data_IF_268153205770
#
_entry.id   IF_268153205770
#
_cell.length_a   1.000
_cell.length_b   1.000
_cell.length_c   1.000
_cell.angle_alpha   90.00
_cell.angle_beta   90.00
_cell.angle_gamma   90.00
#
_symmetry.space_group_name_H-M   'P 1'
#
loop_
_entity.id
_entity.type
_entity.pdbx_description
1 polymer ?
#
# COMPACT_ATOMS: atom_id res chain seq x y z
N UNK A 1 19.93 -13.77 -15.03
CA UNK A 1 21.16 -13.42 -14.10
C UNK A 1 20.26 -13.16 -13.20
N UNK A 2 21.15 -13.69 -11.97
CA UNK A 2 20.74 -13.45 -10.20
C UNK A 2 21.00 -11.32 -10.35
N UNK A 3 19.97 -11.11 -9.51
CA UNK A 3 20.35 -9.61 -9.14
C UNK A 3 20.21 -9.49 -7.57
N UNK A 4 19.83 -10.65 -6.98
CA UNK A 4 19.57 -10.18 -5.26
C UNK A 4 19.18 -11.88 -4.43
N UNK A 5 18.93 -11.71 -3.70
CA UNK A 5 18.65 -12.68 -2.45
C UNK A 5 17.38 -12.22 -1.70
N UNK A 6 16.25 -13.24 -1.64
CA UNK A 6 15.01 -13.34 -0.59
C UNK A 6 15.23 -14.20 0.41
N UNK A 7 15.56 -13.64 1.66
CA UNK A 7 15.13 -14.09 3.00
C UNK A 7 13.92 -15.40 3.06
N UNK A 8 13.05 -14.50 2.66
CA UNK A 8 11.74 -14.44 3.13
C UNK A 8 10.92 -14.69 1.77
N UNK A 9 9.44 -15.00 1.58
CA UNK A 9 8.85 -15.01 0.74
C UNK A 9 7.92 -13.67 0.52
N UNK A 10 7.60 -12.96 -0.77
CA UNK A 10 7.54 -11.92 -1.04
C UNK A 10 5.78 -12.32 -1.98
N UNK A 11 5.00 -11.52 -0.74
CA UNK A 11 3.15 -11.27 -1.62
C UNK A 11 2.73 -10.14 -1.82
N UNK A 12 2.39 -9.69 -3.17
CA UNK A 12 2.05 -8.37 -2.92
C UNK A 12 0.48 -8.07 -2.46
N UNK A 13 0.02 -9.50 -2.40
CA UNK A 13 -1.23 -9.65 -1.37
C UNK A 13 -1.11 -9.06 -0.05
N UNK A 14 -0.25 -9.08 -0.02
CA UNK A 14 -0.03 -8.36 1.77
C UNK A 14 -0.25 -7.22 2.14
N UNK A 15 0.41 -6.49 0.44
CA UNK A 15 0.52 -5.19 0.86
C UNK A 15 -1.48 -4.29 1.07
N UNK A 16 -2.12 -5.35 1.14
CA UNK A 16 -3.90 -4.55 1.20
C UNK A 16 -3.98 -4.76 2.23
N UNK A 17 -3.56 -5.43 3.40
CA UNK A 17 -4.39 -4.94 4.15
C UNK A 17 -3.32 -4.27 5.51
N UNK A 18 -1.90 -3.67 5.07
CA UNK A 18 -1.31 -2.58 5.75
C UNK A 18 0.28 -3.11 5.00
N UNK A 19 0.95 -2.45 6.25
CA UNK A 19 2.32 -2.70 5.84
C UNK A 19 3.11 -3.76 6.04
N UNK A 20 3.68 -4.24 4.57
CA UNK A 20 3.87 -6.01 4.32
C UNK A 20 5.94 -5.58 4.00
N UNK A 21 6.53 -6.47 4.10
CA UNK A 21 7.63 -6.83 3.02
C UNK A 21 8.28 -6.34 1.72
N UNK A 22 6.94 -6.72 1.01
CA UNK A 22 6.73 -6.05 -0.72
C UNK A 22 6.73 -4.89 -0.61
N UNK A 23 5.81 -4.00 0.56
CA UNK A 23 5.62 -2.87 0.45
C UNK A 23 6.85 -1.75 0.71
N UNK A 24 7.23 -2.60 1.80
CA UNK A 24 8.46 -1.80 2.34
C UNK A 24 9.77 -2.21 1.56
N UNK A 25 9.53 -2.93 0.58
CA UNK A 25 10.95 -2.87 -0.03
C UNK A 25 10.58 -1.47 -1.46
N UNK A 26 9.43 -1.67 -2.02
CA UNK A 26 9.08 -0.56 -3.01
C UNK A 26 8.92 1.12 -2.01
N UNK A 27 8.99 1.34 -0.57
CA UNK A 27 8.91 2.72 -0.39
C UNK A 27 10.49 2.59 -0.10
N UNK A 28 11.38 2.07 0.73
CA UNK A 28 12.92 1.86 0.88
C UNK A 28 13.08 2.66 -0.54
N UNK A 29 12.73 2.26 -1.88
CA UNK A 29 13.43 2.44 -2.91
C UNK A 29 13.00 3.98 -3.68
N UNK A 30 12.12 4.66 -2.85
CA UNK A 30 11.45 6.19 -2.84
C UNK A 30 12.47 6.36 -1.84
N UNK A 31 12.43 6.08 -0.77
CA UNK A 31 13.37 6.94 0.26
C UNK A 31 14.46 6.83 0.29
N UNK A 32 14.87 5.90 -0.61
CA UNK A 32 16.58 5.96 -0.83
C UNK A 32 17.07 7.19 -2.14
N UNK A 33 16.06 8.04 -2.56
CA UNK A 33 16.03 9.28 -3.09
C UNK A 33 16.71 10.30 -2.40
N UNK A 34 18.14 10.92 -2.99
CA UNK A 34 18.42 12.37 -1.88
C UNK A 34 17.09 13.13 -1.77
N UNK A 35 17.34 13.67 -0.47
CA UNK A 35 16.57 14.85 -0.25
C UNK A 35 14.99 14.64 -0.18
N UNK A 36 14.42 13.21 0.31
CA UNK A 36 12.82 12.63 0.28
C UNK A 36 13.29 12.44 1.81
N UNK A 37 11.90 13.31 2.06
CA UNK A 37 11.36 12.92 3.59
C UNK A 37 10.25 11.64 3.46
N UNK A 38 9.64 11.45 2.27
CA UNK A 38 8.12 10.27 2.69
C UNK A 38 8.58 9.28 0.90
N UNK A 39 8.13 8.25 0.95
CA UNK A 39 6.87 7.86 -0.14
C UNK A 39 5.69 7.62 -0.27
N UNK A 40 5.11 7.24 -1.24
CA UNK A 40 3.91 7.21 -1.67
C UNK A 40 3.71 6.00 -2.56
N UNK A 41 3.39 4.53 -2.41
CA UNK A 41 3.38 3.46 -3.18
C UNK A 41 2.50 2.76 -2.90
N UNK A 42 2.18 2.24 -4.40
CA UNK A 42 0.54 1.06 -4.14
C UNK A 42 1.29 -0.42 -4.40
N UNK A 43 0.42 -1.36 -4.40
CA UNK A 43 0.84 -3.02 -4.76
C UNK A 43 0.66 -2.59 -6.13
N UNK A 44 1.43 -3.43 -7.21
CA UNK A 44 1.25 -2.81 -8.38
C UNK A 44 0.71 -4.22 -9.05
N UNK A 45 1.08 -5.34 -8.68
CA UNK A 45 0.53 -7.01 -9.04
C UNK A 45 -0.61 -7.06 -7.75
N UNK A 46 -1.59 -8.59 -8.51
CA UNK A 46 -2.86 -8.19 -7.82
C UNK A 46 -2.00 -9.77 -6.96
N UNK A 47 -1.42 -10.62 -7.68
CA UNK A 47 -1.09 -11.90 -7.19
C UNK A 47 0.22 -12.42 -7.21
N UNK A 48 1.19 -11.45 -7.30
CA UNK A 48 2.28 -11.78 -7.28
C UNK A 48 3.21 -12.35 -6.24
N UNK A 49 4.13 -13.34 -6.27
CA UNK A 49 4.32 -13.77 -5.36
C UNK A 49 6.04 -14.58 -5.12
N UNK A 50 7.35 -13.68 -5.21
CA UNK A 50 8.71 -14.37 -4.91
C UNK A 50 9.20 -15.23 -4.40
N UNK A 51 9.42 -16.54 -4.27
CA UNK A 51 9.80 -17.17 -3.53
C UNK A 51 10.65 -16.55 -2.36
N UNK A 52 11.68 -17.04 -1.55
CA UNK A 52 13.02 -17.19 -0.65
C UNK A 52 13.83 -17.72 -1.70
N UNK A 53 15.41 -17.33 -1.93
CA UNK A 53 16.44 -17.77 -2.61
C UNK A 53 16.64 -16.94 -3.78
N UNK A 54 17.38 -17.39 -4.58
CA UNK A 54 17.91 -16.07 -5.58
C UNK A 54 16.90 -15.76 -6.17
N UNK A 55 17.34 -14.23 -6.69
CA UNK A 55 16.27 -13.18 -7.39
C UNK A 55 16.57 -12.82 -8.69
N UNK A 56 16.19 -13.46 -9.43
CA UNK A 56 16.38 -13.47 -10.92
C UNK A 56 15.97 -12.20 -11.94
N UNK A 57 16.29 -11.42 -12.58
CA UNK A 57 15.93 -10.65 -13.59
C UNK A 57 14.39 -10.66 -13.71
N UNK A 58 13.17 -12.17 -14.04
CA UNK A 58 12.12 -11.90 -14.14
C UNK A 58 11.24 -11.57 -12.84
N UNK A 59 11.96 -12.10 -11.73
CA UNK A 59 11.40 -11.67 -10.70
C UNK A 59 10.89 -10.97 -10.59
N UNK A 60 11.45 -9.60 -10.71
CA UNK A 60 11.80 -8.14 -10.78
C UNK A 60 9.84 -7.39 -11.72
N UNK A 61 9.91 -8.38 -12.46
CA UNK A 61 8.52 -8.12 -13.18
C UNK A 61 7.09 -8.59 -12.36
N UNK A 62 7.49 -9.38 -11.30
CA UNK A 62 6.42 -10.30 -10.63
C UNK A 62 6.18 -8.82 -9.31
N UNK A 63 7.50 -8.23 -9.10
CA UNK A 63 7.65 -7.23 -8.10
C UNK A 63 6.97 -5.90 -8.31
N UNK A 64 7.65 -5.49 -9.73
CA UNK A 64 7.40 -4.39 -10.07
C UNK A 64 7.25 -4.30 -11.82
N UNK A 65 6.08 -4.46 -12.35
CA UNK A 65 6.15 -4.98 -13.74
C UNK A 65 5.69 -3.57 -14.71
N UNK A 66 5.66 -2.28 -13.99
CA UNK A 66 5.61 -0.87 -14.86
C UNK A 66 6.59 -0.55 -15.54
N UNK A 67 6.77 0.16 -16.20
CA UNK A 67 8.06 0.87 -16.45
C UNK A 67 8.22 2.64 -15.92
N UNK A 68 7.62 2.68 -14.86
CA UNK A 68 7.22 3.97 -14.18
C UNK A 68 8.26 4.81 -14.09
N UNK A 69 8.51 6.21 -13.90
CA UNK A 69 9.25 6.99 -13.64
C UNK A 69 9.20 7.38 -12.28
N UNK A 70 10.51 7.42 -11.23
CA UNK A 70 10.00 7.86 -9.99
C UNK A 70 10.42 9.85 -10.31
N UNK A 71 9.43 10.50 -9.41
CA UNK A 71 9.99 11.80 -9.36
C UNK A 71 9.90 12.49 -7.85
N UNK A 72 10.11 13.33 -7.90
CA UNK A 72 9.72 13.70 -6.17
C UNK A 72 8.83 15.22 -6.68
N UNK A 73 8.09 15.23 -5.79
CA UNK A 73 7.18 16.43 -5.31
C UNK A 73 6.96 16.99 -4.41
N UNK A 74 6.62 17.98 -4.22
CA UNK A 74 6.75 19.04 -2.48
C UNK A 74 5.15 18.38 -2.29
N UNK A 75 4.86 18.34 -1.30
CA UNK A 75 3.44 18.10 -0.65
C UNK A 75 3.23 19.15 0.56
N UNK A 76 2.33 19.66 0.66
CA UNK A 76 2.09 20.19 2.69
C UNK A 76 1.54 18.83 3.31
N UNK A 77 2.01 19.06 4.81
CA UNK A 77 1.39 17.94 5.45
C UNK A 77 -0.13 17.58 5.08
N UNK A 78 -1.19 18.90 5.18
CA UNK A 78 -2.17 18.63 4.70
C UNK A 78 -2.61 17.66 3.57
N UNK A 79 -1.92 18.39 2.45
CA UNK A 79 -2.14 17.68 1.09
C UNK A 79 -1.54 15.75 1.59
N UNK A 80 -0.94 15.34 2.08
CA UNK A 80 -0.53 14.44 1.99
C UNK A 80 -1.25 13.55 2.96
N UNK A 81 -1.89 14.03 4.01
CA UNK A 81 -3.00 13.66 4.70
C UNK A 81 -4.94 13.26 4.01
N UNK A 82 -4.57 14.52 2.58
CA UNK A 82 -5.80 14.71 1.99
C UNK A 82 -5.24 13.40 1.19
N UNK A 83 -4.22 13.42 0.48
CA UNK A 83 -4.31 12.07 -0.21
C UNK A 83 -4.07 10.64 -0.27
N UNK A 84 -3.55 10.14 1.26
CA UNK A 84 -3.50 9.28 1.95
C UNK A 84 -5.41 8.89 2.31
N UNK A 85 -6.66 10.06 2.33
CA UNK A 85 -7.59 9.27 2.79
C UNK A 85 -8.18 9.09 1.44
N UNK A 86 -7.90 9.64 0.61
CA UNK A 86 -8.34 9.93 -0.43
C UNK A 86 -7.92 8.37 -1.15
N UNK A 87 -6.80 8.01 -1.11
CA UNK A 87 -6.07 6.52 -1.36
C UNK A 87 -7.08 5.35 -0.88
N UNK A 88 -6.84 5.31 0.39
CA UNK A 88 -7.59 4.45 0.94
C UNK A 88 -8.85 4.63 0.81
N UNK A 89 -9.72 5.32 0.42
CA UNK A 89 -10.95 5.60 0.22
C UNK A 89 -11.47 4.59 -1.04
N UNK A 90 -10.24 4.56 -1.89
CA UNK A 90 -10.56 3.70 -3.55
C UNK A 90 -10.73 2.16 -2.63
N UNK A 91 -10.11 1.26 -2.12
CA UNK A 91 -9.42 0.13 -1.50
C UNK A 91 -10.49 -0.53 -0.12
N UNK A 92 -11.04 0.47 1.01
CA UNK A 92 -11.33 0.49 2.25
C UNK A 92 -12.91 0.67 2.44
N UNK A 93 -13.55 -0.49 2.99
CA UNK A 93 -14.67 -0.11 3.33
C UNK A 93 -14.96 0.19 4.98
N UNK A 94 -15.91 1.25 5.35
CA UNK A 94 -15.88 1.84 6.34
C UNK A 94 -16.34 0.75 7.44
N UNK A 95 -15.98 -0.09 8.50
CA UNK A 95 -16.60 -1.06 9.03
C UNK A 95 -16.79 -0.53 10.50
N UNK A 96 -18.40 -1.78 10.70
CA UNK A 96 -18.86 -1.74 11.93
C UNK A 96 -18.53 -2.28 13.07
N UNK A 97 -18.06 -1.88 14.33
CA UNK A 97 -17.39 -3.08 15.76
C UNK A 97 -17.89 -4.20 15.29
N UNK A 98 -19.05 -4.55 15.04
CA UNK A 98 -19.44 -6.17 15.02
C UNK A 98 -18.65 -6.67 14.00
N UNK A 99 -18.01 -5.79 12.38
CA UNK A 99 -17.37 -6.69 11.76
C UNK A 99 -15.60 -6.66 12.29
N UNK A 100 -15.45 -5.40 13.12
CA UNK A 100 -13.65 -5.68 14.06
C UNK A 100 -13.91 -6.48 15.00
N UNK A 101 -14.64 -7.32 15.54
CA UNK A 101 -14.57 -8.52 16.40
C UNK A 101 -14.37 -9.71 15.74
N UNK A 102 -14.40 -9.80 14.22
CA UNK A 102 -13.96 -10.87 13.60
C UNK A 102 -11.97 -10.75 13.46
N UNK A 103 -12.00 -12.16 13.18
CA UNK A 103 -10.76 -12.48 12.72
C UNK A 103 -10.13 -11.62 11.45
N UNK A 104 -9.12 -11.14 11.27
CA UNK A 104 -8.86 -10.49 9.86
C UNK A 104 -8.53 -10.99 8.89
N UNK A 105 -8.86 -12.27 8.77
CA UNK A 105 -8.63 -13.83 7.82
C UNK A 105 -9.75 -13.48 7.22
N UNK A 106 -11.13 -13.18 7.89
CA UNK A 106 -12.90 -13.47 7.89
C UNK A 106 -13.04 -12.18 7.32
N UNK A 107 -12.43 -11.02 7.95
CA UNK A 107 -13.10 -9.89 7.23
C UNK A 107 -12.31 -9.02 6.36
N UNK A 108 -11.49 -9.76 5.63
CA UNK A 108 -10.69 -9.27 4.53
C UNK A 108 -11.85 -8.83 3.20
N UNK A 109 -12.97 -9.72 3.43
CA UNK A 109 -13.74 -9.15 1.88
C UNK A 109 -14.85 -8.43 2.68
N UNK A 110 -15.04 -8.12 4.14
CA UNK A 110 -15.48 -6.84 4.27
C UNK A 110 -15.11 -5.74 4.51
N UNK A 111 -13.58 -5.80 4.17
CA UNK A 111 -12.27 -4.80 4.50
C UNK A 111 -12.11 -4.12 2.84
N UNK A 112 -12.23 -4.53 2.52
CA UNK A 112 -11.82 -4.83 0.83
C UNK A 112 -13.03 -4.32 0.05
N UNK A 113 -13.07 -3.20 -0.61
CA UNK A 113 -13.86 -2.80 -1.82
C UNK A 113 -13.56 -3.75 -2.64
N UNK A 114 -14.00 -4.62 -2.78
CA UNK A 114 -14.29 -5.82 -3.92
C UNK A 114 -15.22 -6.51 -4.56
N UNK A 115 -15.16 -6.62 -5.43
CA UNK A 115 -16.59 -7.18 -6.84
C UNK A 115 -16.02 -9.01 -6.46
N UNK A 116 -17.12 -9.46 -6.44
CA UNK A 116 -17.39 -11.17 -6.46
C UNK A 116 -17.65 -11.66 -7.45
N UNK A 117 -17.05 -12.65 -8.31
CA UNK A 117 -16.91 -13.11 -9.29
C UNK A 117 -16.83 -14.70 -9.17
N UNK A 118 -18.86 -15.33 -9.43
CA UNK A 118 -18.95 -16.58 -9.44
C UNK A 118 -18.21 -17.18 -10.31
N UNK A 119 -17.70 -18.33 -10.55
CA UNK A 119 -17.56 -19.25 -11.46
C UNK A 119 -18.42 -20.24 -11.24
N UNK A 120 -19.83 -20.70 -12.52
CA UNK A 120 -20.31 -21.01 -12.37
C UNK A 120 -20.41 -22.42 -13.14
N UNK A 121 -18.88 -22.79 -13.39
CA UNK A 121 -18.61 -24.13 -13.47
C UNK A 121 -17.86 -24.77 -12.54
N UNK A 122 -16.95 -24.20 -11.32
CA UNK A 122 -16.23 -24.65 -10.92
C UNK A 122 -16.47 -24.53 -9.28
N UNK A 123 -17.74 -23.99 -8.93
CA UNK A 123 -18.14 -23.61 -7.64
C UNK A 123 -17.34 -22.68 -6.84
N UNK A 124 -16.37 -22.22 -7.65
CA UNK A 124 -14.83 -21.52 -6.93
C UNK A 124 -15.63 -19.92 -7.01
N UNK A 125 -15.42 -19.00 -5.57
CA UNK A 125 -15.52 -17.79 -5.37
C UNK A 125 -14.23 -16.93 -6.22
N UNK A 126 -13.91 -16.36 -7.43
CA UNK A 126 -12.74 -15.19 -7.29
C UNK A 126 -13.56 -14.19 -6.87
N UNK A 127 -12.73 -12.95 -7.01
CA UNK A 127 -12.69 -12.12 -6.68
C UNK A 127 -12.06 -10.83 -7.61
N UNK A 128 -12.01 -9.30 -7.48
CA UNK A 128 -11.45 -8.50 -7.71
C UNK A 128 -11.61 -6.89 -7.38
N UNK A 129 -10.60 -6.10 -7.22
CA UNK A 129 -10.79 -5.25 -6.44
C UNK A 129 -12.08 -4.23 -7.23
N UNK A 130 -12.46 -3.27 -7.21
CA UNK A 130 -13.89 -2.62 -7.00
C UNK A 130 -13.02 -1.76 -8.09
N UNK A 131 -11.69 -0.79 -7.64
CA UNK A 131 -10.84 0.26 -8.15
C UNK A 131 -9.47 -0.26 -8.37
N UNK A 132 -8.68 0.08 -9.28
CA UNK A 132 -7.89 -0.12 -9.35
C UNK A 132 -5.99 -0.39 -8.80
N UNK A 133 -5.72 -1.57 -7.98
CA UNK A 133 -4.53 -1.52 -7.18
C UNK A 133 -3.75 -0.46 -7.08
N UNK A 134 -2.64 -0.28 -8.16
CA UNK A 134 -2.28 0.81 -8.56
C UNK A 134 -2.10 1.86 -7.88
N UNK A 135 -3.70 2.40 -7.62
CA UNK A 135 -4.12 3.96 -7.11
C UNK A 135 -3.97 3.67 -5.17
N UNK A 136 -3.63 2.55 -4.70
CA UNK A 136 -4.11 2.09 -3.44
C UNK A 136 -2.35 2.33 -2.35
N UNK A 137 -2.33 4.03 -2.60
CA UNK A 137 -0.57 4.24 -2.31
C UNK A 137 -1.58 4.41 -0.62
N UNK A 138 0.00 3.74 0.15
CA UNK A 138 0.45 4.10 1.02
C UNK A 138 1.23 5.18 1.24
N UNK A 139 2.14 5.28 2.48
CA UNK A 139 3.03 6.06 3.09
C UNK A 139 3.90 5.10 4.03
N UNK A 140 5.28 5.94 3.46
CA UNK A 140 6.35 5.51 4.95
C UNK A 140 7.19 6.66 4.47
N UNK A 141 8.28 6.96 5.27
CA UNK A 141 8.67 8.00 6.39
C UNK A 141 7.44 8.69 7.42
N UNK A 142 6.39 8.54 7.57
CA UNK A 142 5.84 8.64 8.42
C UNK A 142 4.98 7.81 9.49
N UNK A 143 4.78 7.63 10.88
CA UNK A 143 4.10 7.40 11.09
C UNK A 143 2.49 7.58 11.55
N UNK A 144 1.87 6.74 11.52
CA UNK A 144 0.51 7.10 10.74
C UNK A 144 -0.93 5.83 11.03
N UNK A 145 -2.18 6.09 11.31
CA UNK A 145 -2.68 4.79 12.00
C UNK A 145 -4.14 4.97 10.78
N UNK A 146 -4.72 4.24 10.33
CA UNK A 146 -6.00 3.86 9.45
C UNK A 146 -7.08 3.48 10.18
N UNK A 147 -8.42 4.27 10.88
CA UNK A 147 -9.38 3.79 11.67
C UNK A 147 -10.26 3.85 10.46
N UNK A 148 -10.15 1.97 10.34
CA UNK A 148 -11.62 1.44 9.37
C UNK A 148 -12.72 2.22 9.87
N UNK A 149 -13.17 2.34 11.14
CA UNK A 149 -14.61 2.55 11.96
C UNK A 149 -15.27 3.77 11.24
N UNK A 150 -13.73 4.53 10.96
CA UNK A 150 -14.70 6.62 10.26
C UNK A 150 -14.52 6.48 8.61
N UNK A 151 -15.47 7.33 8.99
CA UNK A 151 -15.81 7.96 7.26
C UNK A 151 -14.75 8.33 6.60
N UNK A 152 -14.66 8.38 5.30
CA UNK A 152 -13.50 8.70 4.26
C UNK A 152 -13.68 10.23 5.02
N UNK A 153 -12.06 10.77 4.84
CA UNK A 153 -11.48 11.97 4.98
C UNK A 153 -11.06 12.19 6.70
N UNK A 154 -11.90 11.16 7.66
CA UNK A 154 -11.50 11.27 9.23
C UNK A 154 -10.52 10.07 9.13
N UNK A 155 -10.19 9.56 8.53
CA UNK A 155 -9.76 7.87 8.71
C UNK A 155 -8.05 7.94 9.19
N UNK A 156 -7.43 8.92 8.47
CA UNK A 156 -5.33 8.97 8.27
C UNK A 156 -5.93 9.62 9.78
N UNK A 157 -4.65 9.40 10.91
CA UNK A 157 -4.11 10.08 11.96
C UNK A 157 -2.61 9.90 11.83
N UNK A 158 -1.55 11.15 11.50
CA UNK A 158 -0.43 11.19 11.32
C UNK A 158 -0.09 11.43 12.54
N UNK A 159 0.68 10.91 13.44
CA UNK A 159 1.49 10.93 14.60
C UNK A 159 2.89 11.34 14.78
N UNK A 160 3.42 11.07 13.62
CA UNK A 160 4.94 12.01 13.66
C UNK A 160 5.69 11.17 12.48
N UNK A 161 6.64 12.14 11.78
CA UNK A 161 7.66 11.20 11.02
C UNK A 161 8.18 10.31 11.56
N UNK A 162 8.77 9.47 10.92
CA UNK A 162 9.20 8.14 10.92
C UNK A 162 10.52 8.03 11.99
N UNK A 163 11.37 8.97 12.07
CA UNK A 163 12.61 9.26 13.48
C UNK A 163 11.75 9.62 14.47
N UNK A 164 10.80 9.69 14.35
CA UNK A 164 10.18 10.93 15.51
C UNK A 164 10.18 12.20 15.55
N UNK A 165 10.60 12.51 14.43
CA UNK A 165 10.01 14.65 14.64
C UNK A 165 8.63 14.42 14.18
N UNK A 166 8.41 15.80 14.64
CA UNK A 166 7.18 16.44 15.08
C UNK A 166 6.36 16.25 13.18
N UNK A 167 5.72 15.62 13.04
CA UNK A 167 4.87 15.88 11.29
C UNK A 167 4.20 17.65 11.96
N UNK A 168 4.25 17.91 10.89
CA UNK A 168 3.68 19.72 10.82
C UNK A 168 2.66 19.46 9.22
N UNK A 169 1.87 19.91 9.60
CA UNK A 169 0.48 19.34 8.39
C UNK A 169 0.74 21.03 7.19
N UNK A 170 1.45 22.39 8.30
CA UNK A 170 1.67 23.50 6.76
C UNK A 170 3.23 23.10 6.43
N UNK A 171 3.77 22.61 6.90
CA UNK A 171 5.45 22.20 6.32
C UNK A 171 4.85 21.52 5.21
N UNK A 172 5.99 21.70 3.99
CA UNK A 172 6.58 21.14 2.76
C UNK A 172 7.04 19.92 2.70
N UNK A 173 7.03 18.82 2.47
CA UNK A 173 7.60 17.43 2.39
C UNK A 173 8.46 17.33 0.73
N UNK A 174 9.10 17.04 0.67
CA UNK A 174 9.58 16.09 -0.48
C UNK A 174 8.77 14.77 -0.23
N UNK A 175 7.75 14.33 -1.23
CA UNK A 175 7.18 12.67 -1.78
C UNK A 175 7.78 12.31 -2.74
N UNK A 176 8.20 11.27 -2.26
CA UNK A 176 8.33 10.27 -3.36
C UNK A 176 7.56 9.41 -3.86
N UNK A 177 7.06 9.74 -5.77
CA UNK A 177 5.81 8.58 -5.57
C UNK A 177 6.66 7.95 -7.21
N UNK A 178 5.80 7.44 -7.91
CA UNK A 178 5.62 7.02 -9.68
C UNK A 178 4.99 7.27 -10.21
N UNK A 179 5.02 7.59 -11.65
CA UNK A 179 3.97 7.68 -12.57
C UNK A 179 3.07 7.02 -12.87
#
# INVERSE_FOLDING_TARGET
QRVGELRTELRTSDGYVGMSDYLALVHRLGLSQPGVDLSLAAPLTFNGIVKPGAIIYNDLFTIYPYENQMFVVKMSGREIKDYLEASYDQWINTLTPAQLSRPISDASPALLKIINHPDPRTSRQSWSFQNRSYNFDSAAGINYTVDVTKPSGERISISSMADRAVFDFAREYNVAMTS
#
